data_IF_089764817905
#
_entry.id   IF_089764817905
#
_cell.length_a   1.000
_cell.length_b   1.000
_cell.length_c   1.000
_cell.angle_alpha   90.00
_cell.angle_beta   90.00
_cell.angle_gamma   90.00
#
_symmetry.space_group_name_H-M   'P 1'
#
loop_
_entity.id
_entity.type
_entity.pdbx_description
1 polymer ?
#
# COMPACT_ATOMS: atom_id res chain seq x y z
N UNK A 1 2.56 -2.26 2.75
CA UNK A 1 1.92 -3.46 2.89
C UNK A 1 2.13 -4.30 3.99
N UNK A 2 3.59 -4.13 4.64
CA UNK A 2 3.39 -4.72 5.76
C UNK A 2 3.48 -3.11 6.96
N UNK A 3 3.66 -3.72 8.18
CA UNK A 3 3.59 -3.09 9.36
C UNK A 3 4.63 -2.52 9.93
N UNK A 4 6.05 -2.25 8.73
CA UNK A 4 7.11 -2.05 9.38
C UNK A 4 7.33 -0.53 9.84
N UNK A 5 6.65 0.24 9.28
CA UNK A 5 5.89 1.88 9.81
C UNK A 5 5.78 1.85 11.13
N UNK A 6 4.48 1.53 11.39
CA UNK A 6 3.97 1.21 12.47
C UNK A 6 4.95 0.90 13.84
N UNK A 7 5.96 -0.47 12.91
CA UNK A 7 6.75 -1.31 14.58
C UNK A 7 7.66 0.13 14.87
N UNK A 8 8.16 1.36 13.52
CA UNK A 8 9.07 2.05 13.95
C UNK A 8 8.40 2.86 14.64
N UNK A 9 7.04 2.84 14.71
CA UNK A 9 6.21 3.99 15.88
C UNK A 9 5.32 5.35 14.97
N UNK A 10 5.49 5.09 13.59
CA UNK A 10 4.59 5.36 12.98
C UNK A 10 2.95 5.70 12.85
N UNK A 11 2.52 6.78 13.81
CA UNK A 11 1.36 6.64 14.01
C UNK A 11 0.08 6.95 13.08
N UNK A 12 0.57 7.86 11.52
CA UNK A 12 -0.44 8.27 10.74
C UNK A 12 0.19 7.69 9.48
N UNK A 13 -0.36 5.94 9.10
CA UNK A 13 0.21 5.37 7.91
C UNK A 13 -0.85 4.99 7.27
N UNK A 14 -0.81 4.94 5.56
CA UNK A 14 -2.11 5.09 4.92
C UNK A 14 -1.53 3.97 3.79
N UNK A 15 -2.09 2.93 3.74
CA UNK A 15 -2.09 1.82 3.37
C UNK A 15 -2.43 2.10 1.96
N UNK A 16 -1.77 2.56 0.93
CA UNK A 16 -2.38 2.77 -0.34
C UNK A 16 -2.52 1.45 -1.21
N UNK A 17 -2.07 0.45 -0.71
CA UNK A 17 -2.11 -0.64 -1.58
C UNK A 17 -2.60 -2.19 -0.90
N UNK A 18 -3.03 -1.57 0.62
CA UNK A 18 -3.86 -2.55 1.66
C UNK A 18 -2.86 -2.85 1.91
N UNK A 19 -2.96 -4.11 3.25
CA UNK A 19 -2.09 -4.80 4.39
C UNK A 19 -2.29 -6.08 3.66
N UNK A 20 -0.77 -7.11 4.37
CA UNK A 20 -1.00 -8.28 4.76
C UNK A 20 -1.72 -8.92 5.70
N UNK A 21 -1.72 -8.14 6.46
CA UNK A 21 -2.41 -8.81 8.11
C UNK A 21 -3.76 -8.39 8.01
N UNK A 22 -4.49 -8.16 7.07
CA UNK A 22 -5.91 -7.97 7.26
C UNK A 22 -6.77 -9.31 6.16
N UNK A 23 -7.57 -9.71 5.97
CA UNK A 23 -7.85 -10.73 5.53
C UNK A 23 -9.76 -10.25 4.98
N UNK A 24 -9.53 -10.94 3.60
CA UNK A 24 -11.06 -10.20 2.73
C UNK A 24 -11.66 -11.86 2.21
N UNK A 25 -12.84 -12.10 1.66
CA UNK A 25 -13.26 -12.31 0.57
C UNK A 25 -12.79 -11.87 -0.47
N UNK A 26 -12.60 -13.10 -1.75
CA UNK A 26 -12.10 -12.57 -2.95
C UNK A 26 -13.28 -12.33 -4.23
N UNK A 27 -14.74 -12.93 -3.83
CA UNK A 27 -15.62 -12.24 -4.45
C UNK A 27 -16.65 -11.11 -3.74
N UNK A 28 -17.10 -11.60 -1.83
CA UNK A 28 -18.39 -10.47 -1.62
C UNK A 28 -17.55 -9.97 -1.01
N UNK A 29 -16.24 -9.59 -0.56
CA UNK A 29 -15.44 -8.40 -0.14
C UNK A 29 -16.01 -8.56 1.03
N UNK A 30 -16.71 -8.95 1.93
CA UNK A 30 -16.38 -8.76 3.23
C UNK A 30 -15.07 -9.62 4.04
N UNK A 31 -14.74 -8.69 5.07
CA UNK A 31 -13.96 -9.35 6.20
C UNK A 31 -13.84 -10.44 6.46
N UNK A 32 -12.60 -11.50 6.71
CA UNK A 32 -12.72 -12.37 7.58
C UNK A 32 -12.84 -12.51 9.40
N UNK A 33 -13.53 -13.02 9.74
CA UNK A 33 -13.54 -12.73 11.46
C UNK A 33 -12.50 -13.62 11.97
N UNK A 34 -11.91 -14.82 11.44
CA UNK A 34 -10.60 -15.11 11.85
C UNK A 34 -9.41 -15.09 11.44
N UNK A 35 -8.76 -15.36 12.73
CA UNK A 35 -6.99 -15.29 11.93
C UNK A 35 -6.78 -16.49 10.99
N UNK A 36 -5.75 -16.13 9.84
CA UNK A 36 -5.61 -17.42 8.42
C UNK A 36 -4.23 -17.26 9.52
N UNK A 37 -4.06 -18.55 9.84
CA UNK A 37 -2.55 -19.48 10.12
C UNK A 37 -1.99 -19.95 8.60
N UNK A 38 -0.75 -18.68 8.87
CA UNK A 38 0.21 -18.24 7.77
C UNK A 38 1.52 -19.35 8.24
N UNK A 39 1.49 -20.53 7.16
CA UNK A 39 2.63 -21.70 7.57
C UNK A 39 4.22 -20.76 7.63
N UNK A 40 4.20 -21.13 8.71
CA UNK A 40 5.94 -20.49 9.09
C UNK A 40 7.29 -21.23 7.99
N UNK A 41 6.92 -22.62 7.65
CA UNK A 41 7.68 -23.37 7.05
C UNK A 41 7.30 -23.44 5.46
N UNK A 42 8.25 -23.43 4.49
CA UNK A 42 7.87 -23.76 3.38
C UNK A 42 7.57 -24.45 2.97
N UNK A 43 6.11 -24.08 2.60
CA UNK A 43 4.81 -25.15 2.02
C UNK A 43 4.90 -24.51 0.64
N UNK A 44 4.68 -25.34 -0.80
CA UNK A 44 4.83 -25.52 -1.54
C UNK A 44 3.50 -25.29 -2.30
N UNK A 45 2.13 -25.51 -1.59
CA UNK A 45 1.10 -25.25 -1.82
C UNK A 45 0.22 -24.99 -0.62
N UNK A 46 -0.73 -23.82 -0.19
CA UNK A 46 -1.52 -24.25 0.85
C UNK A 46 -2.77 -23.89 0.34
N UNK A 47 -4.10 -24.30 0.52
CA UNK A 47 -5.40 -23.29 0.35
C UNK A 47 -5.88 -22.74 1.11
N UNK A 48 -6.44 -21.56 0.28
CA UNK A 48 -7.12 -20.18 1.61
C UNK A 48 -8.32 -21.29 2.02
N UNK A 49 -8.60 -20.22 3.06
CA UNK A 49 -9.82 -20.95 4.01
C UNK A 49 -10.77 -20.43 2.91
N UNK A 50 -11.97 -20.82 2.99
CA UNK A 50 -13.42 -20.44 2.80
C UNK A 50 -13.70 -19.22 3.54
N UNK A 51 -14.78 -18.31 2.27
CA UNK A 51 -15.01 -17.26 2.92
C UNK A 51 -16.73 -18.52 3.91
N UNK A 52 -17.20 -17.57 5.40
CA UNK A 52 -18.31 -18.07 5.93
C UNK A 52 -19.64 -17.49 5.03
N UNK A 53 -19.56 -16.50 4.82
CA UNK A 53 -20.65 -15.77 3.72
C UNK A 53 -20.75 -16.24 2.36
N UNK A 54 -20.29 -16.72 1.89
CA UNK A 54 -20.35 -17.38 0.39
C UNK A 54 -19.54 -18.13 -0.10
N UNK A 55 -18.80 -19.04 0.61
CA UNK A 55 -17.83 -20.21 0.57
C UNK A 55 -16.74 -19.85 -0.86
N UNK A 56 -16.78 -18.87 -1.04
CA UNK A 56 -15.31 -18.63 -1.85
C UNK A 56 -13.90 -18.07 -0.97
N UNK A 57 -12.43 -18.15 -2.00
CA UNK A 57 -11.59 -18.12 -1.31
C UNK A 57 -10.93 -16.72 -1.05
N UNK A 58 -10.89 -16.68 0.58
CA UNK A 58 -10.48 -15.91 1.20
C UNK A 58 -8.46 -15.55 0.98
N UNK A 59 -8.42 -14.15 0.88
CA UNK A 59 -7.04 -13.35 0.60
C UNK A 59 -6.68 -12.44 1.65
N UNK A 60 -5.24 -12.17 1.14
CA UNK A 60 -4.91 -10.96 1.75
C UNK A 60 -5.54 -9.63 1.47
N UNK A 61 -5.67 -8.69 2.31
CA UNK A 61 -6.59 -7.32 1.93
C UNK A 61 -5.46 -6.50 0.80
N UNK A 62 -4.83 -7.18 0.10
CA UNK A 62 -3.67 -6.04 -0.91
C UNK A 62 -4.05 -5.70 -2.19
N UNK A 63 -4.25 -4.47 -2.72
CA UNK A 63 -4.74 -4.34 -4.02
C UNK A 63 -3.64 -5.05 -5.56
N UNK A 64 -4.18 -5.90 -5.90
CA UNK A 64 -3.27 -6.91 -7.28
C UNK A 64 -3.21 -6.00 -8.39
N UNK A 65 -2.69 -5.93 -9.35
CA UNK A 65 -2.80 -4.82 -10.41
C UNK A 65 -4.40 -5.11 -10.65
N UNK A 66 -4.52 -4.33 -11.42
CA UNK A 66 -5.61 -3.81 -11.87
C UNK A 66 -6.69 -4.04 -11.10
N UNK A 67 -6.36 -3.84 -9.89
CA UNK A 67 -7.38 -3.35 -8.95
C UNK A 67 -7.50 -1.66 -8.37
N UNK A 68 -8.65 -1.31 -7.94
CA UNK A 68 -8.91 -0.07 -7.80
C UNK A 68 -7.83 -0.05 -6.40
N UNK A 69 -7.21 1.07 -6.19
CA UNK A 69 -6.90 1.53 -4.50
C UNK A 69 -8.14 2.08 -3.60
N UNK A 70 -7.86 1.53 -2.41
CA UNK A 70 -8.80 1.75 -1.42
C UNK A 70 -9.17 3.22 -1.46
N UNK A 71 -10.50 3.96 -1.99
CA UNK A 71 -10.95 4.99 -2.16
C UNK A 71 -9.77 6.48 -0.90
N UNK A 72 -10.53 6.35 0.52
CA UNK A 72 -9.97 6.66 1.56
C UNK A 72 -8.46 6.80 1.69
N UNK A 73 -7.78 5.82 1.70
CA UNK A 73 -6.07 6.05 2.15
C UNK A 73 -5.67 6.82 1.18
N UNK A 74 -6.33 6.81 -0.49
CA UNK A 74 -6.06 7.31 -1.81
C UNK A 74 -6.25 8.66 -1.25
N UNK A 75 -7.47 9.14 -1.00
CA UNK A 75 -7.66 10.71 -0.60
C UNK A 75 -6.77 11.22 0.34
N UNK A 76 -6.14 10.55 1.48
CA UNK A 76 -5.73 10.83 2.41
C UNK A 76 -4.48 11.19 2.13
N UNK A 77 -3.96 10.53 1.24
CA UNK A 77 -2.63 10.21 0.88
C UNK A 77 -2.27 11.72 -0.20
N UNK A 78 -3.70 11.57 -0.91
CA UNK A 78 -3.07 13.33 -2.17
C UNK A 78 -3.19 14.11 -1.04
N UNK A 79 -4.37 14.51 -0.23
CA UNK A 79 -4.03 15.48 0.56
C UNK A 79 -2.82 16.10 1.41
N UNK A 80 -2.20 14.92 2.34
CA UNK A 80 -0.73 14.66 2.89
C UNK A 80 -0.08 15.27 1.76
N UNK A 81 0.15 14.81 0.60
CA UNK A 81 0.96 15.09 -0.62
C UNK A 81 0.77 16.60 -0.66
N UNK A 82 -0.60 17.37 -0.79
CA UNK A 82 -0.52 19.08 -1.17
C UNK A 82 -0.35 19.77 0.05
N UNK A 83 -0.07 19.19 1.36
CA UNK A 83 -0.07 19.61 2.53
C UNK A 83 1.30 19.90 2.99
N UNK A 84 2.14 19.15 2.84
CA UNK A 84 3.35 18.64 3.49
C UNK A 84 4.15 19.76 3.12
N UNK A 85 5.12 20.05 4.11
CA UNK A 85 6.41 21.03 3.53
C UNK A 85 7.28 20.29 3.53
N UNK A 86 7.52 18.85 3.11
CA UNK A 86 8.61 18.42 2.27
C UNK A 86 8.02 17.02 2.24
N UNK A 87 8.52 16.22 0.80
CA UNK A 87 7.94 15.11 0.62
C UNK A 87 9.10 14.11 0.26
N UNK A 88 9.42 13.06 0.98
CA UNK A 88 10.41 12.12 1.12
C UNK A 88 10.13 10.86 0.26
N UNK A 89 10.72 10.94 -1.24
CA UNK A 89 10.53 9.00 -1.79
C UNK A 89 11.59 8.39 -1.38
N UNK A 90 11.41 7.08 -0.32
CA UNK A 90 12.38 6.22 -0.25
C UNK A 90 12.00 4.96 -0.50
N UNK A 91 13.14 4.06 -1.32
CA UNK A 91 13.07 2.82 -1.55
C UNK A 91 12.00 2.21 -2.70
N UNK A 92 11.32 3.64 -3.25
CA UNK A 92 10.24 3.06 -4.16
C UNK A 92 10.93 3.44 -5.60
N UNK A 93 10.22 2.47 -6.54
CA UNK A 93 10.38 2.19 -8.10
C UNK A 93 9.70 3.51 -8.56
N UNK A 94 8.75 3.98 -8.31
CA UNK A 94 8.05 5.33 -9.08
C UNK A 94 7.57 4.81 -9.68
N UNK A 95 7.04 3.27 -10.36
CA UNK A 95 6.47 3.02 -11.95
C UNK A 95 5.09 3.09 -11.27
N UNK A 96 4.52 2.71 -10.09
CA UNK A 96 3.11 2.11 -9.88
C UNK A 96 2.37 3.10 -10.24
N UNK A 97 1.08 3.17 -10.77
CA UNK A 97 0.04 4.51 -10.83
C UNK A 97 -0.57 3.83 -10.39
N UNK A 98 -1.94 4.78 -9.31
CA UNK A 98 -1.64 6.13 -9.26
C UNK A 98 -0.56 6.65 -8.29
N UNK A 99 0.00 5.78 -7.80
CA UNK A 99 0.73 6.33 -6.18
C UNK A 99 1.83 7.09 -6.77
N UNK A 100 2.63 6.29 -7.92
CA UNK A 100 3.96 7.40 -8.49
C UNK A 100 3.45 8.59 -8.57
N UNK A 101 2.32 9.01 -8.96
CA UNK A 101 1.69 10.69 -8.61
C UNK A 101 2.03 11.55 -7.49
N UNK A 102 1.95 10.82 -6.57
CA UNK A 102 1.73 11.87 -5.26
C UNK A 102 3.30 12.98 -5.38
N UNK A 103 4.37 12.25 -5.53
CA UNK A 103 5.60 13.23 -5.47
C UNK A 103 5.07 14.11 -6.26
N UNK A 104 4.89 13.73 -7.50
CA UNK A 104 4.71 14.98 -8.41
C UNK A 104 3.29 16.10 -8.13
N UNK A 105 2.67 15.61 -7.05
CA UNK A 105 1.59 16.56 -6.22
C UNK A 105 1.82 17.14 -5.21
N UNK A 106 3.31 16.73 -4.36
CA UNK A 106 3.67 17.43 -3.49
C UNK A 106 4.52 18.68 -4.19
N UNK A 107 5.47 18.45 -4.83
CA UNK A 107 5.60 19.75 -5.92
C UNK A 107 5.66 20.49 -6.67
N UNK A 108 4.32 20.28 -7.10
CA UNK A 108 3.44 21.13 -7.90
C UNK A 108 2.62 21.94 -6.83
N UNK A 109 2.64 21.68 -5.33
CA UNK A 109 1.93 22.20 -4.43
C UNK A 109 3.03 23.05 -3.40
N UNK A 110 4.52 23.23 -3.99
CA UNK A 110 5.89 23.66 -3.30
C UNK A 110 6.33 23.09 -2.44
N UNK A 111 6.30 21.74 -2.35
CA UNK A 111 7.47 21.29 -1.19
C UNK A 111 8.53 20.83 -1.64
N UNK A 112 9.72 20.78 -1.28
CA UNK A 112 10.98 20.04 -2.15
C UNK A 112 10.42 18.78 -2.09
N UNK A 113 11.19 17.82 -3.02
CA UNK A 113 11.07 16.95 -2.63
C UNK A 113 12.45 16.13 -2.73
N UNK A 114 12.71 14.79 -1.72
CA UNK A 114 13.71 14.31 -1.53
C UNK A 114 13.64 13.04 -1.70
N UNK A 115 14.67 12.07 -2.73
CA UNK A 115 14.27 11.09 -3.41
C UNK A 115 15.72 10.19 -2.46
N UNK A 116 15.78 9.04 -1.53
CA UNK A 116 16.28 8.50 -0.91
C UNK A 116 15.89 7.09 -2.07
N UNK A 117 17.18 7.01 -2.55
CA UNK A 117 16.70 5.37 -3.12
C UNK A 117 18.50 4.62 -4.00
N UNK A 118 18.83 3.74 -4.35
CA UNK A 118 19.93 2.95 -4.47
C UNK A 118 19.70 3.58 -6.38
N UNK A 119 19.11 3.55 -6.99
CA UNK A 119 19.12 3.91 -8.08
C UNK A 119 17.80 4.99 -8.67
N UNK A 120 17.97 6.13 -9.54
CA UNK A 120 17.54 6.43 -10.14
C UNK A 120 16.06 5.66 -10.18
N UNK A 121 14.80 6.85 -9.86
CA UNK A 121 13.32 6.76 -10.59
C UNK A 121 13.05 7.81 -11.41
N UNK A 122 11.86 7.38 -12.53
CA UNK A 122 11.13 8.42 -13.23
C UNK A 122 10.99 9.84 -12.95
N UNK A 123 11.02 10.08 -11.22
CA UNK A 123 10.41 10.62 -10.72
C UNK A 123 12.22 11.62 -9.84
N UNK A 124 12.68 10.87 -10.10
CA UNK A 124 14.63 11.52 -9.88
C UNK A 124 14.33 13.01 -10.68
N UNK A 125 13.83 13.58 -11.86
CA UNK A 125 13.87 14.70 -12.10
C UNK A 125 13.19 15.65 -11.18
N UNK A 126 11.93 15.87 -10.42
CA UNK A 126 11.45 16.47 -9.53
C UNK A 126 12.49 16.63 -8.37
N UNK A 127 13.61 15.86 -8.24
CA UNK A 127 13.82 16.14 -6.65
C UNK A 127 14.90 17.06 -6.66
N UNK A 128 14.63 17.91 -5.65
CA UNK A 128 15.78 18.84 -5.63
C UNK A 128 17.04 18.24 -4.85
#
# INVERSE_FOLDING_TARGET
MDDLHERAGSTQVEHVHGTLFHFICSECRKDYPDTVDIPTTEVFRAEPPACPYCGAPIRPDIVWFGEMLPQRPWEHSVIAAEQCDVYLVVGTSAVVQPAATLPRIAAHSGAPVIEINPARTPESGLCD
#
